data_IF_054029994508
#
_entry.id   IF_054029994508
#
_cell.length_a   1.000
_cell.length_b   1.000
_cell.length_c   1.000
_cell.angle_alpha   90.00
_cell.angle_beta   90.00
_cell.angle_gamma   90.00
#
_symmetry.space_group_name_H-M   'P 1'
#
loop_
_entity.id
_entity.type
_entity.pdbx_description
1 polymer ?
#
# COMPACT_ATOMS: atom_id res chain seq x y z
N UNK A 1 -2.51 3.13 12.60
CA UNK A 1 -1.52 3.82 11.19
C UNK A 1 -1.34 5.26 11.48
N UNK A 2 -1.96 5.70 12.03
CA UNK A 2 -1.75 7.67 12.05
C UNK A 2 -1.63 8.61 11.12
N UNK A 3 -2.05 7.98 10.09
CA UNK A 3 -2.25 9.21 8.41
C UNK A 3 -2.76 9.73 9.06
N UNK A 4 -2.77 11.45 8.11
CA UNK A 4 -3.97 12.22 7.56
C UNK A 4 -4.34 12.06 6.18
N UNK A 5 -5.09 11.71 5.80
CA UNK A 5 -5.50 11.66 4.55
C UNK A 5 -6.01 12.58 3.48
N UNK A 6 -5.58 13.21 2.78
CA UNK A 6 -5.98 14.19 1.88
C UNK A 6 -6.14 13.38 0.52
N UNK A 7 -7.49 14.01 -0.17
CA UNK A 7 -8.01 12.97 -1.46
C UNK A 7 -8.63 14.54 -2.34
N UNK A 8 -8.50 13.82 -3.81
CA UNK A 8 -9.38 14.98 -5.03
C UNK A 8 -10.57 14.56 -4.22
N UNK A 9 -11.62 15.44 -4.97
CA UNK A 9 -13.09 15.82 -4.35
C UNK A 9 -13.69 14.68 -4.65
N UNK A 10 -13.80 13.71 -5.41
CA UNK A 10 -14.64 12.54 -6.03
C UNK A 10 -14.41 11.55 -5.05
N UNK A 11 -12.73 11.51 -4.85
CA UNK A 11 -12.44 10.41 -3.89
C UNK A 11 -12.82 10.40 -2.60
N UNK A 12 -12.91 11.87 -1.80
CA UNK A 12 -12.79 12.42 -0.79
C UNK A 12 -14.93 11.89 -0.36
N UNK A 13 -15.30 12.28 -1.40
CA UNK A 13 -16.99 11.94 -1.53
C UNK A 13 -17.17 10.63 -1.52
N UNK A 14 -16.37 9.18 -2.19
CA UNK A 14 -16.64 8.58 -1.76
C UNK A 14 -16.14 7.38 -0.36
N UNK A 15 -15.29 8.13 -0.01
CA UNK A 15 -14.36 8.01 1.51
C UNK A 15 -15.44 8.32 2.58
N UNK A 16 -15.86 9.25 2.65
CA UNK A 16 -17.36 9.84 3.81
C UNK A 16 -18.15 9.17 3.39
N UNK A 17 -18.92 8.61 2.25
CA UNK A 17 -19.71 7.31 2.14
C UNK A 17 -19.27 6.15 3.56
N UNK A 18 -18.25 6.29 3.37
CA UNK A 18 -18.06 4.78 4.59
C UNK A 18 -17.15 5.22 5.67
N UNK A 19 -18.13 6.81 5.91
CA UNK A 19 -17.56 7.37 7.68
C UNK A 19 -15.99 7.72 7.52
N UNK A 20 -15.27 7.68 6.52
CA UNK A 20 -13.51 7.83 6.48
C UNK A 20 -13.17 9.62 5.79
N UNK A 21 -13.19 10.43 6.88
CA UNK A 21 -12.50 11.85 6.37
C UNK A 21 -11.54 11.96 5.81
N UNK A 22 -10.96 12.75 4.58
CA UNK A 22 -10.51 12.74 4.05
C UNK A 22 -10.37 14.45 3.64
N UNK A 23 -9.38 15.44 4.23
CA UNK A 23 -8.76 17.04 3.02
C UNK A 23 -8.96 17.15 1.89
N UNK A 24 -9.48 18.12 1.19
CA UNK A 24 -9.76 18.06 -0.05
C UNK A 24 -8.93 18.47 -1.24
N UNK A 25 -7.95 18.05 -1.81
CA UNK A 25 -6.77 18.70 -2.46
C UNK A 25 -7.46 19.00 -4.08
N UNK A 26 -7.15 20.37 -4.89
CA UNK A 26 -7.37 20.32 -5.62
C UNK A 26 -6.77 19.84 -7.09
N UNK A 27 -7.89 19.31 -8.37
CA UNK A 27 -6.70 18.36 -9.47
C UNK A 27 -5.94 19.49 -9.96
N UNK A 28 -5.23 19.59 -10.39
CA UNK A 28 -3.84 20.04 -11.56
C UNK A 28 -4.33 20.92 -12.13
N UNK A 29 -5.45 20.60 -12.88
CA UNK A 29 -5.86 21.87 -14.18
C UNK A 29 -7.19 22.24 -13.46
N UNK A 30 -7.34 21.99 -12.69
CA UNK A 30 -8.32 23.46 -11.82
C UNK A 30 -7.20 24.39 -11.07
N UNK A 31 -6.15 24.33 -11.10
CA UNK A 31 -4.98 25.52 -10.50
C UNK A 31 -5.22 25.74 -8.61
N UNK A 32 -4.23 26.49 -8.42
CA UNK A 32 -4.77 26.86 -6.79
C UNK A 32 -5.84 27.56 -6.96
N UNK A 33 -6.46 27.81 -5.79
CA UNK A 33 -7.79 27.97 -5.26
C UNK A 33 -7.61 29.67 -4.73
N UNK A 34 -8.95 30.22 -4.79
CA UNK A 34 -8.97 31.68 -4.64
C UNK A 34 -8.38 32.03 -2.99
N UNK A 35 -8.46 31.28 -2.19
CA UNK A 35 -7.94 31.42 -0.53
C UNK A 35 -6.44 30.47 -0.65
N UNK A 36 -5.98 30.23 -1.60
CA UNK A 36 -4.52 29.59 -1.63
C UNK A 36 -4.49 27.92 -1.38
N UNK A 37 -5.65 27.28 -1.76
CA UNK A 37 -5.80 25.68 -1.75
C UNK A 37 -4.95 25.11 -2.78
N UNK A 38 -3.63 24.18 -2.20
CA UNK A 38 -2.76 23.74 -2.95
C UNK A 38 -3.75 22.33 -3.99
N UNK A 39 -3.12 22.55 -5.17
CA UNK A 39 -3.58 21.34 -5.88
C UNK A 39 -2.36 20.21 -5.58
N UNK A 40 -3.46 18.69 -5.78
CA UNK A 40 -2.38 17.69 -5.44
C UNK A 40 -0.75 17.73 -5.70
N UNK A 41 -0.74 17.97 -6.86
CA UNK A 41 1.09 18.24 -7.37
C UNK A 41 1.70 19.29 -6.71
N UNK A 42 1.06 20.44 -6.32
CA UNK A 42 1.16 21.48 -5.20
C UNK A 42 1.93 20.78 -4.03
N UNK A 43 0.99 19.82 -3.61
CA UNK A 43 1.33 19.15 -1.98
C UNK A 43 2.58 18.50 -1.94
N UNK A 44 2.57 17.71 -3.01
CA UNK A 44 3.46 16.75 -2.81
C UNK A 44 5.23 17.35 -3.71
N UNK A 45 4.79 18.83 -4.48
CA UNK A 45 6.21 19.22 -4.63
C UNK A 45 6.39 20.12 -3.28
N UNK A 46 5.25 20.56 -2.52
CA UNK A 46 5.79 21.18 -0.80
C UNK A 46 6.42 20.04 -0.01
N UNK A 47 6.09 19.23 0.14
CA UNK A 47 6.89 17.87 0.79
C UNK A 47 5.71 17.51 1.68
N UNK A 48 4.30 17.93 1.60
CA UNK A 48 3.22 17.59 2.21
C UNK A 48 2.25 15.77 2.08
N UNK A 49 3.25 15.36 1.14
CA UNK A 49 2.51 13.68 1.00
C UNK A 49 3.67 12.99 0.67
N UNK A 50 3.55 11.69 1.70
CA UNK A 50 4.67 11.01 2.21
C UNK A 50 4.02 9.81 1.62
N UNK A 51 2.96 9.18 1.24
CA UNK A 51 2.81 8.16 0.19
C UNK A 51 1.41 8.58 -0.61
N UNK A 52 1.53 7.92 -1.59
CA UNK A 52 0.52 8.37 -2.84
C UNK A 52 -0.32 6.88 -2.90
N UNK A 53 -1.31 6.82 -2.90
CA UNK A 53 -2.46 6.24 -3.82
C UNK A 53 -3.77 6.59 -4.97
N UNK A 54 -2.64 6.04 -6.37
CA UNK A 54 -3.37 6.75 -7.12
C UNK A 54 -3.97 5.04 -8.15
N UNK A 55 -4.78 4.89 -7.65
CA UNK A 55 -5.25 3.59 -8.47
C UNK A 55 -6.18 3.78 -9.57
N UNK A 56 -5.52 3.98 -10.67
CA UNK A 56 -6.44 4.00 -12.05
C UNK A 56 -7.59 3.02 -12.25
N UNK A 57 -8.89 3.70 -12.75
CA UNK A 57 -9.86 2.73 -13.01
C UNK A 57 -10.29 3.67 -14.41
N UNK A 58 -10.99 3.08 -15.37
CA UNK A 58 -11.65 3.15 -16.91
C UNK A 58 -10.30 3.66 -17.35
N UNK A 59 -10.65 4.71 -19.37
CA UNK A 59 -9.81 5.34 -19.59
C UNK A 59 -9.86 6.90 -19.55
N UNK A 60 -10.77 7.00 -18.24
CA UNK A 60 -10.65 8.51 -17.82
C UNK A 60 -9.63 9.18 -16.75
N UNK A 61 -9.39 10.38 -16.90
CA UNK A 61 -8.84 11.26 -15.93
C UNK A 61 -7.20 11.10 -16.16
N UNK A 62 -6.86 10.51 -17.87
CA UNK A 62 -5.13 10.60 -17.70
C UNK A 62 -3.92 11.65 -17.65
N UNK A 63 -4.81 12.63 -17.53
CA UNK A 63 -3.76 14.00 -17.42
C UNK A 63 -3.52 14.25 -15.74
N UNK A 64 -4.44 13.78 -15.01
CA UNK A 64 -4.05 14.27 -13.65
C UNK A 64 -2.91 13.42 -13.25
N UNK A 65 -3.52 11.96 -13.23
CA UNK A 65 -2.72 10.46 -12.81
C UNK A 65 -1.15 10.45 -13.42
N UNK A 66 -1.19 11.33 -14.81
CA UNK A 66 0.43 11.93 -14.89
C UNK A 66 1.27 12.21 -14.04
N UNK A 67 0.25 13.69 -13.98
CA UNK A 67 1.22 14.63 -13.75
C UNK A 67 1.20 14.30 -11.72
N UNK A 68 0.80 13.53 -11.37
CA UNK A 68 1.09 12.92 -9.88
C UNK A 68 1.82 12.08 -9.85
N UNK A 69 2.08 11.23 -10.48
CA UNK A 69 3.14 10.08 -10.78
C UNK A 69 4.38 10.59 -11.14
N UNK A 70 4.40 11.36 -12.31
CA UNK A 70 5.43 12.32 -12.67
C UNK A 70 6.34 13.38 -11.06
N UNK A 71 5.00 14.08 -10.53
CA UNK A 71 5.43 14.74 -9.23
C UNK A 71 5.98 13.74 -8.01
N UNK A 72 5.57 12.84 -7.94
CA UNK A 72 6.20 11.65 -6.83
C UNK A 72 7.51 11.32 -7.23
N UNK A 73 7.31 11.30 -8.60
CA UNK A 73 8.88 10.53 -9.42
C UNK A 73 9.75 11.39 -8.53
N UNK A 74 9.04 12.70 -8.71
CA UNK A 74 10.54 14.12 -9.03
C UNK A 74 10.88 13.95 -7.39
N UNK A 75 9.83 13.91 -6.14
CA UNK A 75 10.13 14.04 -4.91
C UNK A 75 10.45 12.74 -4.21
N UNK A 76 10.70 11.24 -5.01
CA UNK A 76 11.27 10.18 -4.31
C UNK A 76 9.34 10.48 -3.28
N UNK A 77 8.28 10.11 -3.81
CA UNK A 77 7.15 9.90 -2.70
C UNK A 77 6.77 8.59 -3.45
N UNK A 78 6.93 7.67 -2.06
CA UNK A 78 6.41 6.33 -2.96
C UNK A 78 4.87 6.53 -3.45
N UNK A 79 4.54 5.73 -4.34
CA UNK A 79 2.91 5.60 -5.00
C UNK A 79 2.59 4.50 -5.24
N UNK A 80 1.92 4.07 -5.03
CA UNK A 80 1.14 2.53 -4.88
C UNK A 80 -0.73 2.89 -5.85
N UNK A 81 -0.18 1.61 -6.74
CA UNK A 81 -1.37 1.98 -8.13
C UNK A 81 -2.43 1.04 -8.08
N UNK A 82 -2.58 0.13 -7.42
CA UNK A 82 -3.17 -1.19 -7.12
C UNK A 82 -3.90 -0.94 -5.22
N UNK A 83 -5.30 -1.84 -5.18
CA UNK A 83 -5.73 -1.93 -4.56
C UNK A 83 -4.95 -3.12 -3.69
N UNK A 84 -4.02 -3.90 -4.08
CA UNK A 84 -3.76 -5.22 -3.97
C UNK A 84 -2.36 -4.85 -3.31
N UNK A 85 -1.66 -3.79 -3.94
CA UNK A 85 -0.40 -2.89 -3.69
C UNK A 85 -0.96 -2.11 -1.78
N UNK A 86 -2.07 -1.50 -2.15
CA UNK A 86 -2.79 -0.70 -0.45
C UNK A 86 -2.80 -1.71 0.69
N UNK A 87 -2.99 -3.04 -0.02
CA UNK A 87 -3.59 -4.02 1.29
C UNK A 87 -2.52 -4.43 1.91
N UNK A 88 -1.26 -4.81 1.12
CA UNK A 88 -0.01 -5.15 1.22
C UNK A 88 0.71 -4.12 1.85
N UNK A 89 1.10 -2.96 1.24
CA UNK A 89 1.57 -1.75 1.97
C UNK A 89 1.28 -1.61 3.55
N UNK A 90 -0.31 -1.56 3.92
CA UNK A 90 -0.86 -1.47 5.12
C UNK A 90 -0.79 -2.82 5.97
N UNK A 91 -0.46 -4.23 5.74
CA UNK A 91 0.01 -5.31 6.24
C UNK A 91 0.98 -4.49 6.61
N UNK A 92 2.15 -4.39 5.94
CA UNK A 92 3.35 -4.13 6.17
C UNK A 92 3.79 -2.77 6.76
N UNK A 93 3.15 -1.84 7.07
CA UNK A 93 2.85 -0.68 8.38
C UNK A 93 2.71 -1.57 9.56
N UNK A 94 1.34 -2.01 9.77
CA UNK A 94 1.36 -2.61 10.02
C UNK A 94 1.85 -3.79 11.29
N UNK A 95 2.31 -4.52 10.77
CA UNK A 95 3.77 -5.35 11.34
C UNK A 95 4.67 -4.68 11.65
N UNK A 96 5.60 -3.63 11.05
CA UNK A 96 6.53 -3.17 11.41
C UNK A 96 6.14 -1.75 12.93
N UNK A 97 4.75 -1.67 12.86
CA UNK A 97 4.83 -0.59 14.34
C UNK A 97 4.23 -1.71 15.45
N UNK A 98 4.46 -3.08 15.06
CA UNK A 98 3.86 -4.06 15.73
C UNK A 98 5.24 -4.27 16.82
N UNK A 99 6.23 -4.90 15.85
CA UNK A 99 7.80 -5.30 16.27
C UNK A 99 8.61 -4.71 14.64
N UNK A 100 9.83 -4.17 15.10
CA UNK A 100 11.09 -3.78 14.47
C UNK A 100 11.29 -4.99 13.47
N UNK A 101 11.73 -4.82 12.34
CA UNK A 101 12.25 -5.89 11.29
C UNK A 101 13.97 -6.93 12.26
N UNK A 102 13.41 -7.76 11.90
CA UNK A 102 14.66 -8.26 12.15
C UNK A 102 15.73 -8.72 10.87
N UNK A 103 16.57 -8.94 11.33
CA UNK A 103 17.71 -9.38 10.06
C UNK A 103 17.90 -10.93 10.16
N UNK A 104 18.21 -11.64 9.25
CA UNK A 104 18.63 -13.34 8.77
C UNK A 104 19.51 -13.31 8.01
N UNK A 105 20.48 -13.96 7.92
CA UNK A 105 21.38 -14.08 6.47
C UNK A 105 20.89 -14.94 5.82
N UNK A 106 21.20 -15.13 4.31
CA UNK A 106 20.32 -16.03 3.45
C UNK A 106 20.84 -17.63 3.88
N UNK A 107 21.94 -17.56 4.60
CA UNK A 107 22.20 -19.12 4.77
C UNK A 107 21.40 -19.44 6.14
N UNK A 108 21.10 -18.90 7.04
CA UNK A 108 20.12 -19.06 7.80
C UNK A 108 18.78 -19.56 7.62
N UNK A 109 18.40 -18.36 6.85
CA UNK A 109 16.81 -18.80 6.35
C UNK A 109 17.17 -20.07 5.37
N UNK A 110 17.98 -20.40 4.51
CA UNK A 110 18.19 -21.57 4.00
C UNK A 110 18.16 -22.68 4.46
N UNK A 111 18.50 -23.12 5.66
CA UNK A 111 18.83 -23.95 6.86
C UNK A 111 17.30 -24.09 7.14
N UNK A 112 16.76 -23.13 7.69
CA UNK A 112 15.16 -23.26 8.33
C UNK A 112 14.66 -23.53 7.47
N UNK A 113 13.99 -23.02 6.47
CA UNK A 113 13.37 -23.37 5.00
C UNK A 113 13.43 -24.77 4.92
N UNK A 114 14.64 -25.29 4.95
CA UNK A 114 14.56 -27.04 4.30
C UNK A 114 14.67 -27.68 5.75
N UNK A 115 14.50 -27.02 7.43
CA UNK A 115 14.44 -27.87 8.12
C UNK A 115 12.04 -27.82 8.10
N UNK A 116 12.11 -26.67 7.80
CA UNK A 116 10.34 -26.96 7.75
C UNK A 116 9.59 -27.82 6.32
N UNK A 117 10.68 -27.86 5.57
CA UNK A 117 10.09 -28.40 4.51
C UNK A 117 10.18 -30.28 5.08
N UNK A 118 11.41 -30.33 5.41
CA UNK A 118 11.25 -31.71 6.31
C UNK A 118 10.35 -32.36 7.18
N UNK A 119 10.38 -31.37 8.06
CA UNK A 119 8.79 -31.55 9.21
C UNK A 119 7.94 -31.34 8.80
N UNK A 120 7.22 -31.33 7.02
CA UNK A 120 6.24 -31.27 6.88
C UNK A 120 5.93 -32.17 6.07
N UNK A 121 7.26 -32.81 5.16
CA UNK A 121 7.12 -34.34 4.78
C UNK A 121 6.81 -35.35 5.62
N UNK A 122 7.50 -35.35 6.81
CA UNK A 122 7.21 -36.14 7.59
C UNK A 122 6.15 -36.39 8.31
N UNK A 123 5.45 -35.24 8.67
CA UNK A 123 4.23 -35.30 9.25
C UNK A 123 3.06 -35.59 8.16
N UNK A 124 2.96 -35.35 6.74
CA UNK A 124 2.34 -35.81 5.89
C UNK A 124 2.27 -37.43 5.38
N UNK A 125 3.39 -37.79 6.13
CA UNK A 125 3.89 -39.50 5.94
C UNK A 125 3.33 -40.33 7.21
N UNK A 126 3.51 -39.26 8.16
CA UNK A 126 2.66 -39.96 9.74
C UNK A 126 0.83 -39.84 9.37
N UNK A 127 0.31 -38.75 8.94
CA UNK A 127 -0.94 -38.81 8.80
C UNK A 127 -1.73 -39.91 7.59
N UNK A 128 -0.60 -40.35 6.89
CA UNK A 128 -1.10 -41.06 5.43
C UNK A 128 -0.49 -42.60 6.22
N UNK A 129 0.24 -42.81 7.08
CA UNK A 129 0.26 -43.94 7.73
C UNK A 129 -0.71 -44.37 8.43
N UNK A 130 -1.24 -43.68 9.82
CA UNK A 130 -2.15 -43.21 10.67
C UNK A 130 -3.97 -43.62 9.71
N UNK A 131 -4.06 -42.95 8.79
CA UNK A 131 -5.21 -43.06 7.84
C UNK A 131 -5.20 -45.09 7.20
N UNK A 132 -3.99 -45.25 6.85
CA UNK A 132 -4.07 -46.44 6.12
C UNK A 132 -3.90 -47.42 7.66
N UNK A 133 -3.88 -47.48 8.51
CA UNK A 133 -3.70 -48.27 9.64
C UNK A 133 -5.28 -48.88 10.56
N UNK A 134 -5.76 -47.41 10.16
CA UNK A 134 -7.62 -47.26 10.49
C UNK A 134 -8.42 -47.67 9.45
N UNK A 135 -7.78 -48.54 8.44
CA UNK A 135 -8.58 -49.03 7.62
C UNK A 135 -8.64 -50.91 7.32
#
# INVERSE_FOLDING_TARGET
>A
LGFRLLATAGTSVALERHGVHAAVLRKQHEGRGLAGEPTTVDAIMAGDIDLIVNTPYGVGTRVDGYEIRTAAVIKGVPSITTVQGLAAAVQGIESLQTAPATVRSLQEHAIELNRLRAAQVESIRSMQKSRAEER
#
